data_IF_373711386059
#
_entry.id   IF_373711386059
#
_cell.length_a   1.000
_cell.length_b   1.000
_cell.length_c   1.000
_cell.angle_alpha   90.00
_cell.angle_beta   90.00
_cell.angle_gamma   90.00
#
_symmetry.space_group_name_H-M   'P 1'
#
loop_
_entity.id
_entity.type
_entity.pdbx_description
1 polymer ?
#
# COMPACT_ATOMS: atom_id res chain seq x y z
N UNK A 1 14.24 3.82 -54.63
CA UNK A 1 12.78 3.55 -54.60
C UNK A 1 12.63 2.73 -53.49
N UNK A 2 11.83 3.11 -52.45
CA UNK A 2 11.30 2.50 -50.95
C UNK A 2 12.47 2.04 -49.91
N UNK A 3 11.91 2.52 -48.80
CA UNK A 3 12.70 2.49 -47.38
C UNK A 3 11.55 1.30 -46.90
N UNK A 4 12.09 0.47 -46.80
CA UNK A 4 11.33 -0.53 -45.31
C UNK A 4 12.01 -0.34 -43.88
N UNK A 5 10.42 0.58 -43.95
CA UNK A 5 9.97 0.69 -42.39
C UNK A 5 10.10 -0.63 -41.57
N UNK A 6 11.25 -1.21 -40.62
CA UNK A 6 10.78 -1.92 -39.44
C UNK A 6 11.39 -1.10 -38.53
N UNK A 7 10.74 0.11 -38.04
CA UNK A 7 11.12 0.43 -36.76
C UNK A 7 10.44 -0.52 -35.72
N UNK A 8 11.52 -1.33 -35.18
CA UNK A 8 11.56 -1.73 -33.37
C UNK A 8 11.66 -0.44 -32.63
N UNK A 9 9.82 -0.72 -32.58
CA UNK A 9 9.45 -0.15 -31.40
C UNK A 9 9.39 -0.65 -30.23
N UNK A 10 10.29 -0.44 -29.27
CA UNK A 10 10.32 -1.53 -28.27
C UNK A 10 9.07 -0.59 -27.59
N UNK A 11 8.60 -1.23 -27.28
CA UNK A 11 7.36 -1.01 -26.31
C UNK A 11 8.01 -0.63 -25.00
N UNK A 12 7.45 0.60 -24.24
CA UNK A 12 7.53 1.09 -23.33
C UNK A 12 6.19 0.85 -22.88
N UNK A 13 6.26 -0.79 -22.10
CA UNK A 13 4.95 -1.03 -21.27
C UNK A 13 5.38 0.01 -20.04
N UNK A 14 4.58 0.92 -20.03
CA UNK A 14 4.07 2.04 -19.01
C UNK A 14 3.20 0.88 -18.48
N UNK A 15 4.08 0.54 -17.14
CA UNK A 15 2.92 0.00 -15.93
C UNK A 15 2.84 1.06 -15.04
N UNK A 16 1.27 1.41 -15.73
CA UNK A 16 0.33 2.11 -14.98
C UNK A 16 -0.14 1.91 -13.36
N UNK A 17 0.99 1.67 -12.75
CA UNK A 17 0.06 0.52 -11.34
C UNK A 17 -0.73 2.25 -10.83
N UNK A 18 -2.14 1.43 -10.70
CA UNK A 18 -3.19 2.00 -10.30
C UNK A 18 -2.51 2.03 -8.84
N UNK A 19 -2.51 2.92 -8.25
CA UNK A 19 -2.22 2.94 -6.42
C UNK A 19 -3.50 3.55 -6.24
N UNK A 20 -4.41 2.99 -5.74
CA UNK A 20 -5.53 3.50 -5.07
C UNK A 20 -5.50 5.09 -4.16
N UNK A 21 -5.54 5.52 -4.57
CA UNK A 21 -5.19 7.04 -3.43
C UNK A 21 -6.47 6.76 -3.03
N UNK A 22 -6.34 5.86 -1.83
CA UNK A 22 -7.78 6.45 -0.80
C UNK A 22 -6.43 7.76 0.02
N UNK A 23 -7.11 9.19 -0.64
CA UNK A 23 -6.08 10.15 0.31
C UNK A 23 -7.01 10.33 1.55
N UNK A 24 -6.85 9.83 2.59
CA UNK A 24 -7.42 10.60 4.00
C UNK A 24 -6.45 12.23 4.22
N UNK A 25 -7.87 13.07 4.01
CA UNK A 25 -7.76 14.33 4.08
C UNK A 25 -6.70 15.50 5.58
N UNK A 26 -6.32 14.13 6.19
CA UNK A 26 -5.54 14.93 7.18
C UNK A 26 -3.85 14.80 7.19
N UNK A 27 -3.13 15.51 7.65
CA UNK A 27 -1.63 15.82 6.99
C UNK A 27 -0.91 14.83 7.86
N UNK A 28 -0.03 13.84 7.48
CA UNK A 28 0.80 13.26 7.70
C UNK A 28 2.66 13.42 7.80
N UNK A 29 3.38 12.84 8.96
CA UNK A 29 4.74 12.90 8.54
C UNK A 29 5.41 11.70 8.16
N UNK A 30 5.98 11.49 6.85
CA UNK A 30 6.71 10.39 6.10
C UNK A 30 6.77 9.44 7.09
N UNK A 31 6.53 8.21 7.44
CA UNK A 31 6.91 7.11 8.23
C UNK A 31 5.58 6.75 9.46
N UNK A 32 4.78 8.06 9.48
CA UNK A 32 3.79 7.87 10.50
C UNK A 32 2.72 6.74 9.95
N UNK A 33 2.59 6.15 10.71
CA UNK A 33 1.55 4.90 10.79
C UNK A 33 0.62 4.53 11.57
N UNK A 34 -0.71 4.27 11.22
CA UNK A 34 -1.91 4.21 11.66
C UNK A 34 -2.93 2.83 11.25
N UNK A 35 -3.91 3.36 11.82
CA UNK A 35 -5.13 1.82 11.70
C UNK A 35 -6.43 2.97 10.74
N UNK A 36 -7.10 2.12 9.96
CA UNK A 36 -8.26 3.19 9.09
C UNK A 36 -9.15 3.23 10.54
N UNK A 37 -10.84 4.14 10.57
CA UNK A 37 -11.12 4.45 10.85
C UNK A 37 -12.09 2.97 11.66
N UNK A 38 -12.23 2.19 10.40
CA UNK A 38 -12.90 1.19 10.64
C UNK A 38 -12.05 -0.36 11.35
N UNK A 39 -11.16 0.26 11.63
CA UNK A 39 -9.80 -0.18 12.10
C UNK A 39 -9.56 -2.00 11.12
N UNK A 40 -9.38 -1.79 9.78
CA UNK A 40 -9.81 -2.86 8.82
C UNK A 40 -8.05 -2.67 7.78
N UNK A 41 -7.74 -1.92 8.26
CA UNK A 41 -6.64 -1.53 7.25
C UNK A 41 -5.20 -0.78 7.95
N UNK A 42 -4.10 -1.10 7.82
CA UNK A 42 -2.50 -0.31 8.47
C UNK A 42 -2.53 0.53 7.51
N UNK A 43 -2.35 2.21 7.42
CA UNK A 43 -2.05 3.48 6.91
C UNK A 43 -0.38 3.66 7.33
N UNK A 44 0.31 3.70 6.30
CA UNK A 44 1.47 4.89 6.21
C UNK A 44 1.42 5.63 5.52
N UNK A 45 2.07 6.56 6.00
CA UNK A 45 2.28 8.09 5.45
C UNK A 45 3.45 7.99 4.67
N UNK A 46 3.42 8.20 3.08
CA UNK A 46 4.23 7.94 1.99
C UNK A 46 5.23 9.05 2.44
N UNK A 47 6.10 9.38 1.26
CA UNK A 47 7.34 10.44 0.88
C UNK A 47 6.07 11.54 0.59
N UNK A 48 4.89 12.17 0.64
CA UNK A 48 4.52 12.91 -0.33
C UNK A 48 3.22 13.57 0.42
N UNK A 49 3.82 12.97 2.23
CA UNK A 49 2.85 13.35 3.06
C UNK A 49 0.54 12.84 2.76
N UNK A 50 1.56 12.11 2.15
CA UNK A 50 -0.18 10.95 2.06
C UNK A 50 -0.04 9.98 2.66
N UNK A 51 -1.92 9.51 3.50
CA UNK A 51 -1.62 8.09 3.35
C UNK A 51 -1.84 7.45 2.61
N UNK A 52 -1.40 6.27 2.94
CA UNK A 52 -1.16 4.89 1.72
C UNK A 52 -1.76 3.48 2.58
N UNK A 53 -2.55 3.04 2.11
CA UNK A 53 -3.09 1.99 2.65
C UNK A 53 -1.56 0.48 2.29
N UNK A 54 -1.10 0.10 3.70
CA UNK A 54 -0.26 -0.90 3.89
C UNK A 54 -0.42 -2.24 3.91
N UNK A 55 -1.64 -2.31 4.70
CA UNK A 55 -2.08 -3.60 4.71
C UNK A 55 -3.40 -3.36 4.76
N UNK A 56 -4.27 -4.83 4.52
CA UNK A 56 -6.05 -4.82 4.83
C UNK A 56 -5.81 -6.73 6.11
N UNK A 57 -6.20 -6.15 7.07
CA UNK A 57 -6.58 -6.83 7.61
C UNK A 57 -7.47 -7.80 8.02
N UNK A 58 -8.51 -6.92 7.50
CA UNK A 58 -10.06 -7.43 7.68
C UNK A 58 -10.63 -6.62 9.04
N UNK A 59 -12.31 -6.84 9.00
CA UNK A 59 -12.87 -6.03 9.84
C UNK A 59 -12.31 -5.94 11.58
N UNK A 60 -12.38 -4.69 11.66
CA UNK A 60 -11.74 -4.24 13.22
C UNK A 60 -10.73 -4.85 13.53
N UNK A 61 -9.72 -5.61 12.88
CA UNK A 61 -8.56 -6.43 13.37
C UNK A 61 -7.72 -5.32 13.61
N UNK A 62 -7.02 -4.32 12.92
CA UNK A 62 -6.08 -2.85 13.18
C UNK A 62 -5.63 -3.34 14.45
N UNK A 63 -4.56 -3.04 14.90
CA UNK A 63 -3.95 -2.48 16.45
C UNK A 63 -2.74 -1.59 16.27
N UNK A 64 -3.00 -0.11 16.78
CA UNK A 64 -2.08 0.56 16.96
C UNK A 64 -0.86 -0.20 18.06
N UNK A 65 0.28 0.48 17.88
CA UNK A 65 1.44 0.18 19.43
C UNK A 65 2.03 1.27 19.04
N UNK A 66 1.71 2.17 19.72
CA UNK A 66 2.30 3.75 20.35
C UNK A 66 3.70 3.31 20.73
N UNK A 67 3.74 2.46 21.61
CA UNK A 67 5.15 2.44 22.35
C UNK A 67 6.24 2.22 21.62
N UNK A 68 5.79 1.31 20.42
CA UNK A 68 6.48 -0.18 19.60
C UNK A 68 6.65 1.24 17.87
N UNK A 69 5.94 2.14 18.21
CA UNK A 69 6.13 2.97 16.85
C UNK A 69 5.12 2.12 15.42
N UNK A 70 4.25 1.21 15.88
CA UNK A 70 3.79 0.62 14.86
C UNK A 70 2.34 0.07 15.06
N UNK A 71 1.79 -0.18 13.63
CA UNK A 71 0.75 -0.85 13.49
C UNK A 71 0.61 -2.34 13.01
N UNK A 72 -0.13 -3.13 13.36
CA UNK A 72 -0.45 -4.21 13.18
C UNK A 72 -1.49 -5.22 13.13
N UNK A 73 -1.72 -6.26 11.90
CA UNK A 73 -2.96 -7.34 11.96
C UNK A 73 -2.80 -8.11 13.14
N UNK A 74 -3.10 -8.61 13.72
CA UNK A 74 -3.17 -9.96 14.56
C UNK A 74 -3.29 -11.15 13.64
N UNK A 75 -2.35 -12.13 13.71
CA UNK A 75 -1.97 -13.24 13.63
C UNK A 75 -3.47 -13.50 13.22
N UNK A 76 -4.22 -14.14 12.74
CA UNK A 76 -5.24 -15.33 12.45
C UNK A 76 -4.98 -16.23 13.80
N UNK A 77 -5.79 -16.72 14.76
CA UNK A 77 -5.34 -17.60 15.65
C UNK A 77 -5.34 -18.69 14.37
N UNK A 78 -3.81 -19.13 14.57
CA UNK A 78 -3.75 -20.59 13.84
C UNK A 78 -3.37 -20.96 12.27
N UNK A 79 -2.64 -19.89 11.97
CA UNK A 79 -2.10 -20.24 10.59
C UNK A 79 -0.87 -20.31 10.79
N UNK A 80 0.00 -21.37 11.32
CA UNK A 80 1.48 -21.76 10.98
C UNK A 80 1.65 -21.70 9.67
N UNK A 81 3.10 -20.82 9.37
CA UNK A 81 2.93 -20.56 8.44
C UNK A 81 3.29 -20.87 6.99
N UNK A 82 1.99 -21.20 6.18
CA UNK A 82 2.06 -21.66 4.78
C UNK A 82 1.98 -20.29 3.71
N UNK A 83 3.57 -19.55 3.49
CA UNK A 83 3.59 -19.00 2.34
C UNK A 83 2.84 -19.88 0.97
N UNK A 84 1.75 -20.19 -0.30
CA UNK A 84 1.92 -20.85 -1.22
C UNK A 84 2.84 -20.29 -2.36
#
# INVERSE_FOLDING_TARGET
>A
MIPTLKATVLLLVAVTGAAALTSYDWPCTPGDFGCTDDNDQILTCDSQGHWVVSAVCGVRCCREDRDRHTAHCPTPPGRNGIYL
#
